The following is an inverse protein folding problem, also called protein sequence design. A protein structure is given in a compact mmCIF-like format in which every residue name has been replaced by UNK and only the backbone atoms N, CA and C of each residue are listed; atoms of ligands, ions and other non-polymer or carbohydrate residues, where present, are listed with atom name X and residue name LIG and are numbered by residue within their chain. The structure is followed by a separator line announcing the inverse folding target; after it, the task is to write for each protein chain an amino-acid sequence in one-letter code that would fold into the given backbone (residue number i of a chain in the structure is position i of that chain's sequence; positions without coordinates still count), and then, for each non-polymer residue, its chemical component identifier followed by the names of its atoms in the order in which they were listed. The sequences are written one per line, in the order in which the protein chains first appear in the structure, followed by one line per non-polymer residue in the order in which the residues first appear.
data_IF_011448510596
#
_entry.id   IF_011448510596
#
_cell.length_a   1.000
_cell.length_b   1.000
_cell.length_c   1.000
_cell.angle_alpha   90.00
_cell.angle_beta   90.00
_cell.angle_gamma   90.00
#
_symmetry.space_group_name_H-M   'P 1'
#
loop_
_entity.id
_entity.type
_entity.pdbx_description
1 polymer ?
#
# COMPACT_ATOMS: atom_id res chain seq x y z
N UNK A 1 -4.95 -8.29 -0.27
CA UNK A 1 -5.17 -7.56 -1.37
C UNK A 1 -3.41 -6.75 -1.45
N UNK A 2 -2.79 -6.90 -0.95
CA UNK A 2 -1.06 -6.06 -1.39
C UNK A 2 -0.65 -7.02 -2.76
N UNK A 3 -1.31 -8.27 -2.25
CA UNK A 3 -0.56 -9.21 -3.84
C UNK A 3 -0.98 -9.03 -5.27
N UNK A 4 -1.77 -8.35 -5.27
CA UNK A 4 -2.46 -7.58 -6.28
C UNK A 4 -1.92 -6.86 -6.77
N UNK A 5 -0.98 -6.35 -6.49
CA UNK A 5 0.00 -5.77 -7.40
C UNK A 5 1.90 -6.12 -6.99
N UNK A 6 1.66 -7.18 -7.05
CA UNK A 6 3.07 -7.94 -6.81
C UNK A 6 3.13 -8.57 -8.18
N UNK A 7 4.41 -8.07 -8.97
CA UNK A 7 4.60 -8.65 -10.45
C UNK A 7 5.46 -7.57 -11.40
N UNK A 8 6.01 -7.47 -12.41
CA UNK A 8 6.47 -7.15 -13.18
C UNK A 8 5.64 -5.65 -13.80
N UNK A 9 6.36 -4.61 -13.34
CA UNK A 9 5.95 -2.71 -13.72
C UNK A 9 4.97 -2.50 -12.67
N UNK A 10 5.07 -3.21 -11.34
CA UNK A 10 4.82 -2.91 -10.29
C UNK A 10 6.12 -2.11 -9.16
N UNK A 11 5.87 -1.45 -8.69
CA UNK A 11 7.23 -1.09 -7.47
C UNK A 11 6.33 -2.12 -6.21
N UNK A 12 7.56 -1.86 -4.57
CA UNK A 12 6.99 -2.29 -3.58
C UNK A 12 5.78 -1.94 -2.78
N UNK A 13 4.70 -2.05 -2.58
CA UNK A 13 3.36 -1.28 -2.09
C UNK A 13 3.92 -0.62 -0.81
N UNK A 14 3.46 0.76 -0.67
CA UNK A 14 3.15 1.70 0.43
C UNK A 14 1.58 1.12 1.07
N UNK A 15 1.70 0.91 2.39
CA UNK A 15 0.71 0.71 3.31
C UNK A 15 0.60 1.36 4.39
N UNK A 16 -0.66 2.61 4.08
CA UNK A 16 -1.16 3.50 5.20
C UNK A 16 -2.30 3.01 5.75
N UNK A 17 -1.99 3.46 7.06
CA UNK A 17 -2.74 2.08 8.48
C UNK A 17 -2.87 3.40 9.80
N UNK A 18 -3.64 3.37 10.60
CA UNK A 18 -3.72 3.71 12.04
C UNK A 18 -2.14 2.86 12.66
N UNK A 19 -1.91 3.83 13.53
CA UNK A 19 -0.31 3.36 14.77
C UNK A 19 -0.88 1.91 15.15
N UNK A 20 -2.47 1.76 15.76
CA UNK A 20 -3.01 0.93 16.44
C UNK A 20 -3.15 -0.61 15.62
N UNK A 21 -2.91 -0.52 14.32
CA UNK A 21 -2.85 -1.70 13.49
C UNK A 21 -1.54 -1.96 12.97
N UNK A 22 -0.34 -1.52 13.16
CA UNK A 22 1.03 -1.48 12.67
C UNK A 22 1.55 -2.92 12.76
N UNK A 23 1.05 -3.76 13.68
CA UNK A 23 1.58 -5.19 14.38
C UNK A 23 0.65 -5.95 12.88
N UNK A 24 -0.34 -6.27 13.05
CA UNK A 24 -1.13 -6.60 11.92
C UNK A 24 -0.98 -6.98 10.62
N UNK A 25 -0.63 -5.16 9.79
CA UNK A 25 -0.57 -5.15 8.84
C UNK A 25 1.20 -5.91 8.81
N UNK A 26 2.38 -5.32 9.42
CA UNK A 26 3.68 -6.22 9.17
C UNK A 26 3.84 -7.06 9.82
N UNK A 27 2.93 -8.39 10.12
CA UNK A 27 2.59 -9.83 10.10
C UNK A 27 2.31 -9.89 8.58
N UNK A 28 1.09 -9.80 8.48
CA UNK A 28 1.01 -10.01 7.04
C UNK A 28 1.30 -9.67 5.78
N UNK A 29 2.03 -8.89 5.49
CA UNK A 29 3.00 -8.46 5.11
C UNK A 29 4.31 -9.10 5.02
N UNK A 30 4.67 -9.77 6.04
CA UNK A 30 5.57 -10.66 6.41
C UNK A 30 5.38 -11.84 5.47
N UNK A 31 4.07 -12.69 6.02
CA UNK A 31 3.70 -13.72 6.12
C UNK A 31 3.27 -14.14 3.99
N UNK A 32 3.25 -12.89 3.98
CA UNK A 32 2.77 -13.25 2.31
C UNK A 32 4.36 -12.52 1.40
N UNK A 33 5.15 -12.46 2.12
CA UNK A 33 6.47 -12.14 1.33
C UNK A 33 6.55 -11.23 0.43
N UNK A 34 6.38 -10.12 0.86
CA UNK A 34 6.21 -8.77 0.15
C UNK A 34 7.48 -8.19 0.25
N UNK A 35 8.70 -8.54 -0.39
CA UNK A 35 9.57 -7.53 -0.11
C UNK A 35 9.67 -5.93 -0.55
N UNK A 36 10.43 -5.39 0.40
CA UNK A 36 10.39 -3.76 0.55
C UNK A 36 9.37 -3.11 0.82
N UNK A 37 8.04 -3.73 1.14
CA UNK A 37 6.84 -2.94 1.63
C UNK A 37 6.98 -1.60 2.64
N UNK A 38 6.10 -1.04 2.30
CA UNK A 38 6.71 0.34 3.72
C UNK A 38 5.29 0.31 4.37
N UNK A 39 5.34 0.40 5.45
CA UNK A 39 4.01 1.19 6.18
C UNK A 39 4.63 2.38 6.68
N UNK A 40 3.47 3.10 6.38
CA UNK A 40 3.20 4.54 6.69
C UNK A 40 2.14 5.10 8.10
N UNK A 41 2.51 5.21 9.19
CA UNK A 41 1.12 5.59 10.26
C UNK A 41 1.44 6.37 10.23
N UNK A 42 -0.49 6.66 10.30
CA UNK A 42 -1.29 7.63 10.76
C UNK A 42 -1.38 7.73 12.20
N UNK A 43 -1.22 8.38 12.83
CA UNK A 43 -1.08 9.14 14.30
C UNK A 43 -2.64 9.11 14.46
N UNK A 44 -3.29 9.47 13.89
CA UNK A 44 -5.12 9.77 13.82
C UNK A 44 -5.77 9.56 12.11
N UNK A 45 -6.92 9.08 12.13
CA UNK A 45 -7.54 9.02 10.91
C UNK A 45 -7.82 10.31 10.27
N UNK A 46 -8.03 10.60 9.14
CA UNK A 46 -7.80 12.11 8.52
C UNK A 46 -8.13 11.77 7.14
N UNK A 47 -9.17 10.45 7.02
CA UNK A 47 -9.62 10.26 5.40
C UNK A 47 -8.83 10.14 4.44
N UNK A 48 -9.06 9.77 3.36
CA UNK A 48 -8.02 8.76 2.06
C UNK A 48 -7.56 9.87 1.72
N UNK A 49 -8.44 11.37 1.17
CA UNK A 49 -6.91 12.47 0.93
C UNK A 49 -5.35 12.48 0.99
N UNK A 50 -5.10 12.86 2.74
CA UNK A 50 -4.26 12.95 3.40
C UNK A 50 -3.26 11.55 3.38
N UNK A 51 -4.20 10.44 3.58
CA UNK A 51 -3.52 9.15 3.57
C UNK A 51 -2.58 8.99 2.21
N UNK A 52 -3.12 9.42 1.01
CA UNK A 52 -2.65 9.51 -0.30
C UNK A 52 -1.65 10.34 -0.47
N UNK A 53 -1.72 11.60 -0.27
CA UNK A 53 -0.93 12.54 -0.35
C UNK A 53 0.17 12.40 0.45
N UNK A 54 0.54 11.55 1.90
CA UNK A 54 1.74 11.35 2.55
C UNK A 54 2.01 9.90 1.51
N UNK A 55 1.54 9.63 1.32
CA UNK A 55 2.35 8.21 0.42
C UNK A 55 2.91 8.31 -1.22
N UNK A 56 1.96 9.51 -1.56
CA UNK A 56 2.48 10.35 -2.84
C UNK A 56 3.87 10.66 -2.61
N UNK A 57 4.09 11.71 -1.55
CA UNK A 57 4.94 12.43 -1.24
C UNK A 57 6.41 11.04 -0.69
N UNK A 58 5.64 10.03 0.08
CA UNK A 58 7.26 9.21 -0.08
C UNK A 58 7.58 8.30 -1.38
N UNK A 59 6.63 8.41 -2.21
CA UNK A 59 6.74 7.33 -3.59
C UNK A 59 7.73 8.51 -4.17
N UNK A 60 7.23 9.57 -4.16
CA UNK A 60 8.59 10.49 -5.33
C UNK A 60 9.88 10.60 -4.59
N UNK A 61 10.34 10.42 -3.40
CA UNK A 61 11.81 10.15 -2.90
C UNK A 61 12.77 9.56 -3.55
N UNK A 62 11.54 8.18 -4.12
CA UNK A 62 12.25 7.03 -4.60
C UNK A 62 12.33 6.87 -6.28
N UNK A 63 11.37 7.47 -6.84
CA UNK A 63 10.91 7.34 -7.81
C UNK A 63 9.85 8.66 -8.30
N UNK A 64 10.71 9.86 -8.55
CA UNK A 64 9.67 10.68 -9.16
C UNK A 64 9.26 10.38 -10.29
N UNK A 65 8.03 11.14 -10.09
CA UNK A 65 6.73 11.38 -11.22
C UNK A 65 5.89 9.79 -11.34
N UNK A 66 6.07 8.65 -9.93
CA UNK A 66 5.64 7.69 -10.53
C UNK A 66 4.41 7.92 -10.16
N UNK A 67 3.34 7.08 -11.02
CA UNK A 67 2.18 6.62 -11.05
C UNK A 67 1.66 5.78 -9.76
N UNK A 68 1.08 6.25 -9.77
CA UNK A 68 0.34 5.25 -7.91
C UNK A 68 -1.06 4.74 -8.40
N UNK A 69 -1.34 3.57 -7.97
CA UNK A 69 -2.61 2.51 -7.88
C UNK A 69 -2.78 2.86 -6.79
N UNK A 70 -4.39 3.31 -6.18
CA UNK A 70 -4.66 3.40 -4.95
C UNK A 70 -5.53 2.40 -4.44
N UNK A 71 -5.59 1.29 -3.88
CA UNK A 71 -6.38 -0.10 -3.27
C UNK A 71 -7.03 0.53 -2.19
N UNK A 72 -8.51 0.12 -1.65
CA UNK A 72 -8.84 0.22 -0.54
C UNK A 72 -8.14 -1.38 0.25
N UNK A 73 -7.59 -1.09 1.44
CA UNK A 73 -7.52 -2.57 1.99
C UNK A 73 -8.74 -3.68 1.71
N UNK A 74 -10.12 -3.11 1.94
CA UNK A 74 -11.21 -3.85 2.23
C UNK A 74 -11.66 -3.84 0.86
N UNK A 75 -11.07 -3.61 -0.12
CA UNK A 75 -11.98 -4.36 -1.50
C UNK A 75 -11.68 -5.70 -1.60
N UNK A 76 -12.97 -6.49 -1.48
CA UNK A 76 -12.94 -8.25 -1.95
C UNK A 76 -12.75 -8.17 -3.83
N UNK A 77 -11.63 -8.69 -4.10
CA UNK A 77 -11.40 -8.64 -5.34
C UNK A 77 -11.35 -10.01 -5.91
N UNK A 78 -11.93 -10.67 -6.69
CA UNK A 78 -11.96 -12.41 -7.08
C UNK A 78 -11.50 -12.62 -8.35
N UNK A 79 -11.87 -11.78 -9.22
CA UNK A 79 -11.01 -11.51 -10.80
C UNK A 79 -9.76 -10.79 -10.76
N UNK A 80 -8.77 -11.28 -10.13
CA UNK A 80 -7.26 -10.60 -10.13
C UNK A 80 -7.11 -10.47 -11.94
N UNK A 81 -7.03 -11.61 -12.63
CA UNK A 81 -6.63 -11.36 -14.23
C UNK A 81 -7.45 -10.33 -14.69
N UNK A 82 -8.86 -10.22 -14.25
CA UNK A 82 -9.53 -8.91 -15.46
C UNK A 82 -9.52 -7.69 -14.90
N UNK A 83 -8.19 -7.46 -14.02
CA UNK A 83 -8.00 -6.28 -13.05
C UNK A 83 -6.48 -5.72 -14.00
N UNK A 84 -5.83 -6.52 -14.70
CA UNK A 84 -4.39 -5.79 -15.25
C UNK A 84 -4.96 -5.33 -16.81
#
# INVERSE_FOLDING_TARGET
TALRAHGPGFGAPIVVCNESHRFLVAEQLREVEVPGARILLEPVARNSAPAIAAAAILAEETNPGAILWIMPADSAISDVPGLH
#
